data_IF_849346506332
#
_entry.id   IF_849346506332
#
_cell.length_a   1.000
_cell.length_b   1.000
_cell.length_c   1.000
_cell.angle_alpha   90.00
_cell.angle_beta   90.00
_cell.angle_gamma   90.00
#
_symmetry.space_group_name_H-M   'P 1'
#
loop_
_entity.id
_entity.type
_entity.pdbx_description
1 polymer ?
#
# COMPACT_ATOMS: atom_id res chain seq x y z
N UNK A 1 -3.54 -16.75 17.72
CA UNK A 1 -2.78 -15.34 16.77
C UNK A 1 -3.06 -14.32 16.38
N UNK A 2 -2.81 -13.25 17.04
CA UNK A 2 -3.56 -12.10 17.05
C UNK A 2 -3.02 -10.91 15.61
N UNK A 3 -3.84 -10.78 14.85
CA UNK A 3 -3.23 -10.20 13.54
C UNK A 3 -3.48 -8.13 14.04
N UNK A 4 -2.44 -7.94 14.20
CA UNK A 4 -2.19 -6.54 14.21
C UNK A 4 -2.59 -5.56 12.82
N UNK A 5 -3.15 -5.25 13.06
CA UNK A 5 -4.29 -4.20 11.73
C UNK A 5 -3.36 -2.90 12.13
N UNK A 6 -2.21 -2.43 11.02
CA UNK A 6 -1.49 -1.48 11.25
C UNK A 6 -2.85 -0.75 10.24
N UNK A 7 -3.18 0.59 10.74
CA UNK A 7 -3.07 1.87 10.18
C UNK A 7 -2.22 2.57 9.61
N UNK A 8 -1.60 2.32 8.58
CA UNK A 8 -0.19 3.50 7.47
C UNK A 8 -1.32 4.58 7.34
N UNK A 9 -1.33 5.53 7.96
CA UNK A 9 -2.28 6.82 8.07
C UNK A 9 -1.71 7.36 6.89
N UNK A 10 -2.99 7.69 6.29
CA UNK A 10 -2.70 8.34 4.48
C UNK A 10 -2.37 9.65 5.03
N UNK A 11 -1.28 10.57 4.48
CA UNK A 11 -0.79 11.80 4.58
C UNK A 11 -1.69 12.47 4.15
N UNK A 12 -1.46 13.57 4.46
CA UNK A 12 -2.50 14.83 3.71
C UNK A 12 -2.31 14.79 2.16
N UNK A 13 -1.29 14.80 1.43
CA UNK A 13 -0.93 14.91 0.07
C UNK A 13 -1.33 12.84 -0.66
N UNK A 14 -1.30 12.16 -0.14
CA UNK A 14 -1.95 10.75 -0.55
C UNK A 14 -2.92 10.77 -0.53
N UNK A 15 -4.08 11.40 0.12
CA UNK A 15 -5.38 11.95 0.22
C UNK A 15 -5.88 12.14 -0.99
N UNK A 16 -5.03 13.10 -2.24
CA UNK A 16 -4.90 13.65 -3.02
C UNK A 16 -5.06 12.57 -4.19
N UNK A 17 -4.00 11.77 -4.27
CA UNK A 17 -3.86 10.84 -5.01
C UNK A 17 -4.75 9.34 -5.13
N UNK A 18 -4.52 9.19 -6.63
CA UNK A 18 -5.64 8.33 -7.17
C UNK A 18 -4.78 7.09 -6.77
N UNK A 19 -6.01 5.98 -6.09
CA UNK A 19 -5.96 4.60 -5.75
C UNK A 19 -4.82 3.85 -6.79
N UNK A 20 -4.54 2.72 -6.81
CA UNK A 20 -4.01 1.79 -7.79
C UNK A 20 -4.46 0.66 -7.59
N UNK A 21 -4.57 -0.25 -8.46
CA UNK A 21 -5.24 -1.23 -8.65
C UNK A 21 -5.06 -2.21 -7.38
N UNK A 22 -4.14 -2.11 -6.76
CA UNK A 22 -3.49 -3.15 -5.66
C UNK A 22 -3.82 -2.55 -4.19
N UNK A 23 -4.23 -1.26 -4.23
CA UNK A 23 -4.60 -0.63 -3.47
C UNK A 23 -6.57 -0.68 -3.41
N UNK A 24 -7.37 -0.41 -4.39
CA UNK A 24 -8.71 -0.79 -4.37
C UNK A 24 -8.53 -2.47 -3.85
N UNK A 25 -8.24 -3.04 -4.67
CA UNK A 25 -7.81 -4.97 -3.83
C UNK A 25 -7.94 -4.93 -3.07
N UNK A 26 -7.21 -4.68 -1.75
CA UNK A 26 -6.92 -4.61 -0.41
C UNK A 26 -7.79 -4.31 0.37
N UNK A 27 -8.81 -2.55 -0.12
CA UNK A 27 -9.71 -2.06 0.10
C UNK A 27 -10.53 -2.98 0.23
N UNK A 28 -11.42 -2.81 -1.04
CA UNK A 28 -12.66 -4.07 -1.04
C UNK A 28 -12.42 -5.67 -0.44
N UNK A 29 -11.23 -6.52 -0.43
CA UNK A 29 -11.02 -7.49 0.22
C UNK A 29 -11.42 -6.97 1.98
N UNK A 30 -11.42 -6.25 2.39
CA UNK A 30 -11.91 -5.57 4.30
C UNK A 30 -13.52 -6.02 3.93
N UNK A 31 -14.19 -5.12 2.97
CA UNK A 31 -15.01 -4.48 2.79
C UNK A 31 -16.25 -5.59 2.69
N UNK A 32 -17.86 -5.81 2.75
CA UNK A 32 -19.15 -6.63 2.51
C UNK A 32 -19.32 -5.98 1.09
N UNK A 33 -20.70 -7.27 0.38
CA UNK A 33 -20.96 -6.48 -1.28
C UNK A 33 -21.88 -5.46 -0.64
N UNK A 34 -22.49 -5.25 -0.16
CA UNK A 34 -23.71 -4.51 -0.03
C UNK A 34 -22.83 -3.37 0.63
N UNK A 35 -21.82 -2.91 1.44
CA UNK A 35 -20.78 -1.88 1.63
C UNK A 35 -20.52 -1.86 0.98
N UNK A 36 -19.75 -1.89 -0.48
CA UNK A 36 -19.16 -1.86 -1.66
C UNK A 36 -20.49 -1.06 -2.53
N UNK A 37 -21.64 -1.42 -2.74
CA UNK A 37 -22.48 -1.34 -3.52
C UNK A 37 -23.25 -0.29 -2.87
N UNK A 38 -23.19 0.43 -1.99
CA UNK A 38 -23.76 1.30 -0.92
C UNK A 38 -22.53 2.57 -1.68
N UNK A 39 -21.29 2.20 -1.65
CA UNK A 39 -20.12 3.01 -1.29
C UNK A 39 -20.09 2.96 -2.92
N UNK A 40 -20.26 2.19 -3.80
CA UNK A 40 -20.72 2.95 -5.51
C UNK A 40 -21.13 3.72 -5.57
N UNK A 41 -22.65 3.87 -4.68
CA UNK A 41 -23.59 5.20 -5.01
C UNK A 41 -23.11 6.12 -4.64
N UNK A 42 -22.55 6.23 -3.18
CA UNK A 42 -21.78 7.50 -2.78
C UNK A 42 -20.82 7.96 -3.37
N UNK A 43 -19.78 7.34 -4.26
CA UNK A 43 -18.93 7.57 -5.66
C UNK A 43 -19.52 8.43 -6.62
N UNK A 44 -21.18 8.57 -6.62
CA UNK A 44 -21.69 9.15 -7.81
C UNK A 44 -22.12 7.94 -8.96
N UNK A 45 -21.44 6.63 -8.85
CA UNK A 45 -21.57 5.85 -9.56
C UNK A 45 -23.83 5.58 -10.08
N UNK A 46 -23.74 5.26 -11.38
CA UNK A 46 -25.57 5.17 -11.99
C UNK A 46 -25.61 3.71 -11.43
N UNK A 47 -26.96 3.70 -10.76
CA UNK A 47 -27.02 2.06 -10.36
C UNK A 47 -26.95 0.82 -11.19
N UNK A 48 -27.44 1.60 -12.67
CA UNK A 48 -27.72 1.03 -13.84
C UNK A 48 -26.10 0.19 -14.03
N UNK A 49 -25.04 0.60 -13.88
CA UNK A 49 -23.74 0.27 -13.73
C UNK A 49 -23.54 -0.59 -12.80
N UNK A 50 -24.25 -0.71 -11.64
CA UNK A 50 -24.06 -1.53 -10.57
C UNK A 50 -24.33 -2.95 -11.02
N UNK A 51 -25.57 -2.78 -11.58
CA UNK A 51 -26.45 -3.99 -12.52
C UNK A 51 -25.61 -4.37 -13.35
N UNK A 52 -25.01 -3.76 -14.48
CA UNK A 52 -24.22 -4.25 -15.54
C UNK A 52 -23.06 -5.16 -14.86
N UNK A 53 -22.34 -4.59 -13.70
CA UNK A 53 -21.20 -5.34 -13.56
C UNK A 53 -21.57 -6.54 -12.64
N UNK A 54 -22.79 -6.82 -11.43
CA UNK A 54 -23.40 -7.61 -11.10
C UNK A 54 -23.84 -8.87 -12.03
N UNK A 55 -24.27 -8.50 -13.43
CA UNK A 55 -24.57 -9.53 -14.29
C UNK A 55 -23.74 -10.42 -15.12
N UNK A 56 -22.19 -9.38 -15.40
CA UNK A 56 -20.95 -9.92 -15.87
C UNK A 56 -19.77 -10.45 -14.88
N UNK A 57 -19.78 -10.17 -13.69
CA UNK A 57 -19.16 -10.77 -12.48
C UNK A 57 -20.09 -11.46 -11.44
N UNK A 58 -20.29 -12.47 -11.72
CA UNK A 58 -20.76 -13.27 -10.83
C UNK A 58 -20.47 -14.41 -9.15
N UNK A 59 -18.89 -13.67 -9.21
CA UNK A 59 -17.86 -14.16 -8.19
C UNK A 59 -17.79 -12.05 -7.09
N UNK A 60 -18.33 -12.98 -5.97
CA UNK A 60 -18.40 -11.62 -5.11
C UNK A 60 -16.88 -11.18 -5.12
N UNK A 61 -15.82 -11.36 -4.92
CA UNK A 61 -14.68 -10.46 -4.81
C UNK A 61 -14.33 -10.02 -6.03
N UNK A 62 -14.81 -10.50 -7.57
CA UNK A 62 -14.10 -9.91 -8.64
C UNK A 62 -15.24 -8.65 -8.56
N UNK A 63 -16.35 -8.60 -8.33
CA UNK A 63 -17.76 -7.68 -8.18
C UNK A 63 -17.03 -6.38 -7.54
N UNK A 64 -17.19 -7.04 -6.25
CA UNK A 64 -16.60 -5.71 -5.41
C UNK A 64 -15.51 -5.15 -6.03
N UNK A 65 -13.80 -5.76 -6.28
CA UNK A 65 -12.79 -5.08 -7.17
C UNK A 65 -13.53 -4.08 -8.49
N UNK A 66 -14.25 -4.85 -9.78
CA UNK A 66 -15.01 -4.09 -10.73
C UNK A 66 -15.15 -2.89 -10.54
N UNK A 67 -16.71 -2.63 -9.75
CA UNK A 67 -16.94 -1.93 -8.86
C UNK A 67 -16.16 -0.73 -8.90
N UNK A 68 -15.37 -0.42 -7.73
CA UNK A 68 -14.42 0.31 -7.44
C UNK A 68 -13.36 0.62 -8.90
N UNK A 69 -12.95 -0.15 -9.53
CA UNK A 69 -12.13 -0.39 -10.72
C UNK A 69 -12.60 1.12 -11.91
N UNK A 70 -14.39 0.53 -11.95
CA UNK A 70 -14.97 1.53 -12.74
C UNK A 70 -15.06 2.78 -12.76
N UNK A 71 -15.61 3.16 -11.22
CA UNK A 71 -15.45 4.32 -10.98
C UNK A 71 -14.22 4.85 -11.25
N UNK A 72 -13.36 4.16 -10.62
CA UNK A 72 -11.58 4.96 -10.75
C UNK A 72 -11.20 5.30 -12.58
N UNK A 73 -12.15 4.63 -13.01
CA UNK A 73 -11.67 4.92 -14.89
C UNK A 73 -13.00 5.86 -15.19
N UNK A 74 -13.91 6.30 -14.47
CA UNK A 74 -15.09 7.46 -14.79
C UNK A 74 -14.93 8.55 -13.93
N UNK A 75 -14.50 8.55 -12.95
CA UNK A 75 -14.31 9.46 -12.33
C UNK A 75 -13.59 10.76 -12.95
N UNK A 76 -14.12 12.09 -12.37
CA UNK A 76 -13.01 12.90 -13.10
C UNK A 76 -12.21 13.17 -12.15
N UNK A 77 -11.93 12.89 -10.90
CA UNK A 77 -11.30 13.08 -9.64
C UNK A 77 -11.18 11.61 -8.70
N UNK A 78 -10.69 10.77 -9.57
CA UNK A 78 -10.31 9.74 -8.42
C UNK A 78 -9.40 9.78 -7.67
N UNK A 79 -9.91 10.10 -6.32
CA UNK A 79 -8.88 10.25 -5.05
C UNK A 79 -9.22 9.18 -3.73
N UNK A 80 -8.57 8.80 -3.36
CA UNK A 80 -8.47 8.45 -1.82
C UNK A 80 -9.28 9.35 -0.61
N UNK A 81 -9.56 10.88 -1.02
CA UNK A 81 -10.14 11.88 -0.09
C UNK A 81 -11.73 11.56 -0.90
N UNK A 82 -11.87 10.79 -1.98
CA UNK A 82 -13.82 10.57 -2.27
C UNK A 82 -13.94 9.23 -2.00
N UNK A 83 -13.10 7.91 -1.54
CA UNK A 83 -13.38 7.08 -1.26
C UNK A 83 -13.22 7.21 0.39
N UNK A 84 -12.43 8.02 1.15
CA UNK A 84 -12.91 8.27 2.38
C UNK A 84 -14.18 8.81 2.73
N UNK A 85 -14.41 9.87 2.37
CA UNK A 85 -15.43 10.75 2.40
C UNK A 85 -16.57 9.36 2.00
N UNK A 86 -16.95 9.00 0.99
CA UNK A 86 -17.92 7.64 0.86
C UNK A 86 -17.62 6.61 1.44
N UNK A 87 -16.86 6.24 2.28
CA UNK A 87 -16.63 5.44 3.45
C UNK A 87 -17.49 5.82 5.06
N UNK A 88 -17.08 7.01 4.62
CA UNK A 88 -18.46 7.77 6.46
C UNK A 88 -19.63 7.93 6.37
N UNK A 89 -19.94 8.12 4.85
CA UNK A 89 -21.69 7.84 4.61
C UNK A 89 -21.84 6.44 4.97
N UNK A 90 -20.90 5.53 4.50
CA UNK A 90 -21.46 3.92 5.08
C UNK A 90 -21.39 3.58 6.34
N UNK A 91 -20.80 4.50 7.06
CA UNK A 91 -20.42 3.93 8.37
C UNK A 91 -19.73 3.46 8.49
N UNK A 92 -18.63 3.00 7.72
CA UNK A 92 -17.00 2.07 8.01
C UNK A 92 -16.19 3.05 8.36
N UNK A 93 -15.49 2.29 8.90
CA UNK A 93 -14.02 2.80 9.44
C UNK A 93 -12.90 3.33 8.38
N UNK A 94 -12.55 4.47 8.09
CA UNK A 94 -12.04 5.28 7.08
C UNK A 94 -10.36 4.92 7.14
N UNK A 95 -10.02 4.07 8.32
CA UNK A 95 -8.83 3.68 8.86
C UNK A 95 -8.80 2.45 7.99
N UNK A 96 -9.72 1.59 6.94
CA UNK A 96 -9.55 0.72 6.32
C UNK A 96 -8.76 0.61 4.85
N UNK A 97 -8.61 1.69 4.78
CA UNK A 97 -7.69 2.70 3.55
C UNK A 97 -6.43 1.83 4.14
N UNK A 98 -5.67 2.21 5.09
CA UNK A 98 -4.49 2.11 5.58
C UNK A 98 -4.26 0.81 6.18
N UNK A 99 -5.63 0.06 6.21
CA UNK A 99 -5.27 -1.46 7.01
C UNK A 99 -4.62 -2.39 5.99
N UNK A 100 -3.56 -2.62 6.75
CA UNK A 100 -2.59 -3.89 6.77
C UNK A 100 -2.60 -5.10 7.24
N UNK A 101 -3.26 -6.55 7.51
CA UNK A 101 -3.02 -7.58 8.65
C UNK A 101 -1.19 -8.41 8.55
N UNK A 102 -0.72 -7.45 9.11
CA UNK A 102 0.48 -8.27 9.23
C UNK A 102 0.43 -8.74 11.28
N UNK A 103 1.50 -10.18 11.37
CA UNK A 103 1.51 -10.45 12.74
C UNK A 103 2.27 -9.66 13.55
N UNK A 104 1.54 -9.13 14.09
CA UNK A 104 2.18 -7.94 15.49
C UNK A 104 3.66 -7.87 15.83
N UNK A 105 4.14 -9.17 16.19
CA UNK A 105 5.34 -9.58 16.73
C UNK A 105 6.32 -8.90 15.30
N UNK A 106 6.10 -9.22 13.81
CA UNK A 106 7.29 -9.29 12.85
C UNK A 106 7.51 -7.69 12.77
N UNK A 107 5.98 -6.50 13.02
CA UNK A 107 6.15 -5.11 12.81
C UNK A 107 6.93 -4.55 14.18
N UNK A 108 6.84 -4.98 15.46
CA UNK A 108 7.20 -4.38 16.33
C UNK A 108 8.81 -4.47 16.98
N UNK A 109 9.19 -5.55 16.02
CA UNK A 109 10.60 -5.73 16.06
C UNK A 109 11.34 -5.40 14.96
N UNK A 110 12.71 -4.77 15.26
CA UNK A 110 13.62 -4.68 13.76
C UNK A 110 13.75 -5.59 12.99
N UNK A 111 13.88 -5.61 11.59
CA UNK A 111 13.80 -6.86 10.66
C UNK A 111 14.77 -7.33 10.30
N UNK A 112 14.76 -8.87 11.17
CA UNK A 112 16.06 -9.61 10.82
C UNK A 112 16.74 -9.67 9.15
N UNK A 113 18.16 -10.18 9.24
CA UNK A 113 18.76 -10.33 7.99
C UNK A 113 18.27 -10.35 6.94
N UNK A 114 17.54 -11.50 7.01
CA UNK A 114 16.71 -12.52 6.33
C UNK A 114 15.92 -11.73 5.03
N UNK A 115 15.05 -11.12 5.88
CA UNK A 115 13.60 -10.15 5.62
C UNK A 115 14.30 -8.68 4.46
N UNK A 116 15.87 -7.98 5.27
CA UNK A 116 16.10 -7.17 4.79
C UNK A 116 17.11 -8.06 3.14
N UNK A 117 17.74 -9.05 3.27
CA UNK A 117 18.14 -9.50 2.00
C UNK A 117 16.86 -9.68 0.88
N UNK A 118 15.88 -10.43 1.80
CA UNK A 118 14.98 -10.44 0.38
C UNK A 118 14.19 -9.42 0.13
N UNK A 119 13.79 -8.48 0.91
CA UNK A 119 13.35 -6.72 0.13
C UNK A 119 15.15 -6.77 -0.82
N UNK A 120 15.99 -6.37 -0.09
CA UNK A 120 17.12 -6.00 -1.36
C UNK A 120 16.85 -6.44 -2.69
N UNK A 121 16.39 -7.97 -3.42
CA UNK A 121 16.83 -8.40 -4.35
C UNK A 121 15.41 -8.14 -4.66
N UNK A 122 14.02 -7.42 -4.32
CA UNK A 122 12.88 -6.89 -4.84
C UNK A 122 12.65 -5.56 -5.14
N UNK A 123 12.89 -5.07 -4.79
CA UNK A 123 12.53 -3.09 -5.00
C UNK A 123 12.83 -2.74 -6.58
N UNK A 124 14.22 -3.38 -7.04
CA UNK A 124 14.56 -2.70 -8.10
C UNK A 124 15.27 -1.03 -8.47
N UNK A 125 14.53 -0.64 -9.30
CA UNK A 125 14.91 0.94 -9.33
C UNK A 125 14.21 1.99 -8.54
N UNK A 126 13.97 1.67 -7.53
CA UNK A 126 13.08 2.66 -6.31
C UNK A 126 13.93 2.77 -5.42
N UNK A 127 15.09 2.34 -4.98
CA UNK A 127 15.79 1.41 -4.31
C UNK A 127 16.37 3.50 -3.38
N UNK A 128 16.73 4.91 -4.21
CA UNK A 128 17.15 6.04 -4.18
C UNK A 128 15.53 6.25 -3.21
N UNK A 129 14.51 6.13 -3.96
CA UNK A 129 12.97 6.67 -3.06
C UNK A 129 13.19 5.99 -1.88
N UNK A 130 13.17 4.74 -1.80
CA UNK A 130 13.81 3.79 -0.24
C UNK A 130 14.21 4.89 0.68
N UNK A 131 15.48 4.70 0.26
CA UNK A 131 16.21 5.92 0.50
C UNK A 131 15.90 7.39 1.45
N UNK A 132 15.59 7.77 0.36
CA UNK A 132 14.65 9.03 1.29
C UNK A 132 13.65 9.15 2.43
N UNK A 133 12.65 7.87 1.78
CA UNK A 133 11.48 7.47 2.67
C UNK A 133 12.13 6.97 4.35
N UNK A 134 13.28 6.62 4.29
CA UNK A 134 13.87 5.89 5.40
C UNK A 134 14.87 7.30 5.46
N UNK A 135 14.69 8.24 5.30
CA UNK A 135 15.41 9.82 6.08
C UNK A 135 16.98 9.13 5.47
N UNK A 136 17.16 8.80 4.88
CA UNK A 136 18.59 9.42 4.33
C UNK A 136 18.48 10.58 3.35
N UNK A 137 20.05 11.26 3.62
CA UNK A 137 19.55 12.86 2.85
C UNK A 137 20.58 11.99 1.50
N UNK A 138 20.31 13.32 0.54
CA UNK A 138 20.48 13.19 -1.15
C UNK A 138 22.21 12.61 -0.58
N UNK A 139 23.03 13.46 0.07
CA UNK A 139 24.32 13.22 -0.07
C UNK A 139 24.90 11.74 -0.16
N UNK A 140 24.26 11.32 1.31
CA UNK A 140 24.62 10.00 1.57
C UNK A 140 23.95 8.95 0.42
N UNK A 141 22.86 9.36 -0.31
CA UNK A 141 22.21 8.50 -1.40
C UNK A 141 23.54 8.36 -2.27
N UNK A 142 23.74 9.84 -2.64
CA UNK A 142 25.07 9.66 -3.68
C UNK A 142 26.32 9.14 -3.64
N UNK A 143 27.02 9.16 -2.18
CA UNK A 143 27.62 8.01 -1.57
C UNK A 143 27.24 6.56 -2.26
N UNK A 144 26.27 6.43 -1.46
CA UNK A 144 26.27 5.45 -2.07
C UNK A 144 26.45 4.23 -3.38
N UNK A 145 25.60 5.39 -4.44
CA UNK A 145 25.28 5.51 -5.99
C UNK A 145 26.93 5.54 -6.33
N UNK A 146 27.80 6.21 -5.83
CA UNK A 146 29.44 6.12 -5.91
C UNK A 146 30.04 5.08 -6.13
N UNK A 147 29.81 4.68 -4.72
CA UNK A 147 30.71 3.05 -4.41
C UNK A 147 29.87 2.10 -5.37
N UNK A 148 28.92 1.91 -5.45
CA UNK A 148 28.16 0.71 -5.89
C UNK A 148 27.46 0.73 -7.78
N UNK A 149 27.95 1.86 -8.05
CA UNK A 149 27.62 2.18 -9.49
C UNK A 149 26.41 1.89 -9.84
N UNK A 150 25.92 1.10 -11.12
CA UNK A 150 25.19 0.76 -11.41
C UNK A 150 24.28 -0.66 -10.92
N UNK A 151 25.01 -1.04 -9.50
CA UNK A 151 24.27 -2.27 -8.73
C UNK A 151 23.41 -1.83 -8.15
N UNK A 152 22.17 -2.08 -8.59
CA UNK A 152 21.01 -1.65 -7.50
C UNK A 152 20.74 -2.14 -6.50
N UNK A 153 20.93 -4.00 -6.47
CA UNK A 153 20.93 -4.60 -5.42
C UNK A 153 21.97 -4.46 -4.00
N UNK A 154 22.90 -3.96 -4.73
CA UNK A 154 23.89 -3.71 -3.96
C UNK A 154 23.77 -2.25 -3.48
N UNK A 155 23.17 -1.23 -4.04
CA UNK A 155 22.62 0.12 -3.71
C UNK A 155 22.31 0.32 -2.35
N UNK A 156 20.71 -1.23 -2.64
CA UNK A 156 19.62 -1.31 -2.07
C UNK A 156 20.28 -2.31 -0.67
N UNK A 157 21.07 -3.26 -1.01
CA UNK A 157 21.64 -3.83 0.49
C UNK A 157 22.18 -2.96 1.63
N UNK A 158 22.98 -1.65 0.57
CA UNK A 158 23.74 -0.97 1.51
C UNK A 158 23.14 0.11 2.20
N UNK A 159 21.54 0.57 1.44
CA UNK A 159 21.03 1.17 2.20
C UNK A 159 20.12 0.71 3.48
N UNK A 160 19.45 -0.22 3.53
CA UNK A 160 18.55 -1.08 3.99
C UNK A 160 19.91 -1.75 5.60
N UNK A 161 20.97 -1.59 4.89
CA UNK A 161 22.05 -2.08 6.23
C UNK A 161 22.61 -0.94 6.87
N UNK A 162 22.82 0.33 6.51
CA UNK A 162 23.05 1.69 7.13
C UNK A 162 21.42 1.91 8.34
N UNK A 163 20.45 1.44 7.65
CA UNK A 163 19.20 2.20 8.27
C UNK A 163 18.63 1.03 9.15
N UNK A 164 19.23 -0.34 9.51
CA UNK A 164 19.31 -1.69 10.24
C UNK A 164 19.90 -0.98 11.71
N UNK A 165 20.62 -0.12 11.44
CA UNK A 165 21.65 0.35 12.72
C UNK A 165 20.79 0.91 13.51
N UNK A 166 19.86 1.95 12.62
CA UNK A 166 19.21 1.99 13.75
C UNK A 166 17.89 1.64 14.74
N UNK A 167 17.82 0.50 14.44
CA UNK A 167 16.88 -0.66 15.43
C UNK A 167 15.66 -0.42 15.20
N UNK A 168 15.43 0.55 14.44
CA UNK A 168 13.62 0.80 13.94
C UNK A 168 13.07 -0.44 13.60
N UNK A 169 11.60 -0.19 14.28
CA UNK A 169 10.75 -1.55 13.96
C UNK A 169 10.43 -1.56 12.30
N UNK A 170 10.09 -2.90 12.04
CA UNK A 170 9.78 -3.04 11.00
C UNK A 170 8.60 -2.46 10.11
N UNK A 171 7.35 -2.11 11.42
CA UNK A 171 6.56 -0.90 10.87
C UNK A 171 6.97 0.59 10.39
N UNK A 172 8.22 0.93 10.57
CA UNK A 172 8.68 2.31 9.87
C UNK A 172 9.41 1.84 8.12
N UNK A 173 9.56 0.67 8.02
CA UNK A 173 9.69 -0.01 6.77
C UNK A 173 8.89 -0.36 6.18
N UNK A 174 7.64 -0.77 6.88
CA UNK A 174 6.28 -1.21 5.66
C UNK A 174 5.90 0.43 5.44
N UNK A 175 6.08 1.57 6.38
CA UNK A 175 5.34 2.85 5.60
C UNK A 175 6.11 3.06 4.55
N UNK A 176 7.89 3.18 4.47
CA UNK A 176 8.43 3.16 3.48
C UNK A 176 7.89 2.66 2.15
N UNK A 177 8.01 1.49 2.44
CA UNK A 177 7.83 0.24 0.98
C UNK A 177 6.38 0.85 0.44
N UNK A 178 5.22 1.79 1.29
CA UNK A 178 3.86 2.08 0.98
C UNK A 178 4.20 3.40 0.42
N UNK A 179 4.99 4.31 1.05
CA UNK A 179 4.98 5.63 -0.03
C UNK A 179 5.41 5.19 -1.12
N UNK A 180 6.43 4.53 -1.67
CA UNK A 180 6.92 3.95 -2.96
C UNK A 180 6.54 3.15 -3.41
N UNK A 181 4.95 2.81 -3.46
CA UNK A 181 3.90 1.81 -3.78
C UNK A 181 4.73 0.38 -3.92
N UNK A 182 5.62 -0.04 -3.27
CA UNK A 182 6.36 -1.23 -3.02
C UNK A 182 5.89 -2.27 -1.85
N UNK A 183 4.78 -1.96 -1.05
CA UNK A 183 3.68 -2.45 0.11
C UNK A 183 3.92 -3.98 -0.21
N UNK A 184 3.08 -4.09 -1.70
CA UNK A 184 2.82 -5.59 -1.94
C UNK A 184 4.52 -6.52 -2.09
N UNK A 185 5.74 -5.57 -2.34
CA UNK A 185 7.15 -6.65 -1.73
C UNK A 185 7.21 -6.52 -0.68
N UNK A 186 6.91 -5.98 0.28
CA UNK A 186 7.43 -5.82 1.55
C UNK A 186 6.07 -6.99 2.33
N UNK A 187 5.25 -7.07 1.56
CA UNK A 187 3.90 -8.02 2.25
C UNK A 187 4.46 -9.68 1.54
N UNK A 188 5.48 -9.42 0.53
CA UNK A 188 5.58 -11.17 0.03
C UNK A 188 6.95 -11.14 0.74
N UNK A 189 7.97 -10.58 1.36
CA UNK A 189 9.34 -10.86 2.06
C UNK A 189 8.75 -11.20 3.72
N UNK A 190 7.76 -10.99 4.06
CA UNK A 190 7.54 -11.51 5.32
C UNK A 190 6.79 -12.38 5.59
N UNK A 191 5.83 -13.23 4.48
CA UNK A 191 5.46 -14.27 4.25
C UNK A 191 6.08 -15.42 3.95
N UNK A 192 7.63 -15.61 3.50
CA UNK A 192 8.16 -16.55 3.47
C UNK A 192 9.33 -17.24 4.77
#
# INVERSE_FOLDING_TARGET
MLKLTIVLGLVADELKQCPTDQQIGRLVFGLNLEVVKELFHHLAMPTHKWNGLQSNYHWYGNLKFFALWEWKQKAKEATFSAIQHALMHVKEDPHILCEVSLPEEVLASPPDEFLLENLSNNIGNDNLLLGLELGFEGVELQDIVYQHKTRLIDQTREILKRWSRLLQPSSVLAKAFNRIDKFGVFTRCIQI
#
